data_IF_520414641940
#
_entry.id   IF_520414641940
#
_cell.length_a   1.000
_cell.length_b   1.000
_cell.length_c   1.000
_cell.angle_alpha   90.00
_cell.angle_beta   90.00
_cell.angle_gamma   90.00
#
_symmetry.space_group_name_H-M   'P 1'
#
loop_
_entity.id
_entity.type
_entity.pdbx_description
1 polymer ?
#
# COMPACT_ATOMS: atom_id res chain seq x y z
N UNK A 1 8.54 -14.10 27.52
CA UNK A 1 7.52 -15.17 25.92
C UNK A 1 8.76 -14.91 24.74
N UNK A 2 9.49 -16.17 24.91
CA UNK A 2 10.39 -15.83 23.05
C UNK A 2 9.83 -15.19 22.02
N UNK A 3 10.73 -14.25 21.80
CA UNK A 3 10.18 -13.92 19.83
C UNK A 3 10.69 -14.92 18.87
N UNK A 4 11.75 -15.55 19.85
CA UNK A 4 12.59 -16.51 18.64
C UNK A 4 11.46 -17.77 18.16
N UNK A 5 10.56 -18.42 19.07
CA UNK A 5 9.71 -19.75 18.79
C UNK A 5 8.75 -19.64 17.83
N UNK A 6 8.60 -18.37 17.22
CA UNK A 6 7.37 -18.11 16.43
C UNK A 6 7.77 -17.66 14.93
N UNK A 7 9.15 -17.55 14.53
CA UNK A 7 9.93 -17.62 13.45
C UNK A 7 9.94 -18.65 13.02
N UNK A 8 10.36 -19.77 13.55
CA UNK A 8 10.47 -21.57 13.02
C UNK A 8 9.25 -22.08 12.40
N UNK A 9 8.20 -21.66 12.48
CA UNK A 9 7.01 -22.01 11.22
C UNK A 9 6.54 -21.22 10.47
N UNK A 10 7.32 -20.39 10.04
CA UNK A 10 6.91 -19.11 8.96
C UNK A 10 7.64 -19.25 7.55
N UNK A 11 6.51 -18.87 6.75
CA UNK A 11 7.42 -18.87 5.54
C UNK A 11 8.19 -17.28 5.21
N UNK A 12 7.93 -16.13 6.17
CA UNK A 12 8.53 -14.91 6.52
C UNK A 12 8.59 -14.37 8.03
N UNK A 13 9.74 -13.63 8.17
CA UNK A 13 9.91 -12.70 9.95
C UNK A 13 9.40 -11.79 9.61
N UNK A 14 8.98 -11.04 10.54
CA UNK A 14 8.21 -9.89 10.78
C UNK A 14 8.75 -8.97 10.13
N UNK A 15 10.00 -8.49 10.03
CA UNK A 15 11.08 -7.50 9.08
C UNK A 15 10.59 -7.90 7.21
N UNK A 16 10.50 -8.91 6.78
CA UNK A 16 10.21 -9.38 5.73
C UNK A 16 8.38 -8.83 5.56
N UNK A 17 7.84 -9.52 6.56
CA UNK A 17 6.22 -8.71 6.09
C UNK A 17 6.42 -7.62 6.38
N UNK A 18 7.02 -6.52 6.93
CA UNK A 18 7.08 -5.17 7.38
C UNK A 18 7.01 -4.06 6.38
N UNK A 19 8.14 -5.38 5.38
CA UNK A 19 9.20 -4.58 4.12
C UNK A 19 7.97 -4.46 2.85
N UNK A 20 7.15 -5.64 2.81
CA UNK A 20 5.64 -5.03 2.22
C UNK A 20 4.63 -5.09 2.03
N UNK A 21 4.24 -4.66 3.70
CA UNK A 21 3.03 -4.81 4.19
C UNK A 21 2.00 -3.68 3.22
N UNK A 22 2.13 -2.63 3.06
CA UNK A 22 1.95 -1.72 2.37
C UNK A 22 1.10 -2.38 0.69
N UNK A 23 2.44 -2.45 0.22
CA UNK A 23 2.44 -3.16 -1.20
C UNK A 23 0.93 -3.88 -1.10
N UNK A 24 0.79 -5.46 0.29
CA UNK A 24 -0.29 -6.13 0.29
C UNK A 24 -1.70 -5.24 0.54
N UNK A 25 -0.88 -4.56 1.17
CA UNK A 25 -2.33 -3.76 1.73
C UNK A 25 -3.11 -2.74 0.76
N UNK A 26 -2.53 -2.66 -0.70
CA UNK A 26 -2.76 -1.89 -1.73
C UNK A 26 -3.29 -2.97 -2.90
N UNK A 27 -3.43 -4.32 -2.77
CA UNK A 27 -3.26 -5.12 -3.38
C UNK A 27 -2.05 -4.92 -4.87
N UNK A 28 -1.15 -4.58 -4.48
CA UNK A 28 0.10 -4.54 -5.38
C UNK A 28 1.57 -5.46 -5.05
N UNK A 29 0.97 -6.07 -4.07
CA UNK A 29 2.10 -7.46 -4.00
C UNK A 29 2.24 -8.35 -4.91
N UNK A 30 3.28 -8.50 -5.42
CA UNK A 30 3.48 -10.18 -6.21
C UNK A 30 2.77 -11.24 -5.94
N UNK A 31 2.13 -11.79 -6.39
CA UNK A 31 1.29 -13.26 -6.20
C UNK A 31 1.65 -13.63 -5.60
N UNK A 32 2.78 -14.62 -5.83
CA UNK A 32 3.55 -15.62 -5.44
C UNK A 32 3.86 -15.05 -4.00
N UNK A 33 3.43 -14.37 -3.56
CA UNK A 33 4.03 -13.75 -1.93
C UNK A 33 2.75 -13.27 -0.50
N UNK A 34 1.73 -13.34 -1.58
CA UNK A 34 0.43 -12.79 -0.94
C UNK A 34 -0.15 -14.26 0.20
N UNK A 35 0.03 -15.62 0.13
CA UNK A 35 -0.31 -16.30 1.01
C UNK A 35 0.41 -16.47 1.81
N UNK A 36 1.91 -16.06 1.50
CA UNK A 36 2.86 -16.18 2.92
C UNK A 36 2.77 -15.13 3.75
N UNK A 37 2.54 -13.75 3.33
CA UNK A 37 1.88 -13.01 3.83
C UNK A 37 1.11 -12.50 5.35
N UNK A 38 -0.27 -13.22 4.16
CA UNK A 38 -1.73 -13.75 4.82
C UNK A 38 -1.35 -14.40 5.97
N UNK A 39 -0.29 -15.68 6.05
CA UNK A 39 0.07 -16.48 6.72
C UNK A 39 0.82 -16.16 7.93
N UNK A 40 1.46 -15.40 7.58
CA UNK A 40 1.97 -14.47 8.76
C UNK A 40 1.23 -13.36 9.31
N UNK A 41 0.23 -12.69 9.03
CA UNK A 41 -0.73 -11.90 9.62
C UNK A 41 -1.75 -12.32 10.48
N UNK A 42 -2.29 -13.80 10.11
CA UNK A 42 -2.82 -14.29 11.08
C UNK A 42 -2.10 -15.48 12.28
N UNK A 43 -0.66 -15.45 11.94
CA UNK A 43 0.01 -16.40 12.87
C UNK A 43 0.45 -15.09 14.06
N UNK A 44 0.71 -13.72 13.47
CA UNK A 44 1.28 -13.24 14.18
C UNK A 44 0.41 -11.79 14.65
N UNK A 45 0.43 -11.57 16.42
CA UNK A 45 -0.73 -10.90 17.22
C UNK A 45 -0.37 -9.72 16.35
N UNK A 46 1.42 -8.97 16.64
CA UNK A 46 1.86 -7.55 16.63
C UNK A 46 2.09 -6.94 14.58
N UNK A 47 1.81 -7.84 13.55
CA UNK A 47 2.19 -7.63 12.52
C UNK A 47 0.19 -7.68 12.30
N UNK A 48 -0.59 -8.38 12.79
CA UNK A 48 -1.72 -8.51 12.31
C UNK A 48 -2.48 -6.98 13.05
N UNK A 49 -2.13 -6.81 14.33
CA UNK A 49 -3.04 -5.45 14.03
C UNK A 49 -1.81 -4.25 14.02
N UNK A 50 -1.21 -4.18 13.33
CA UNK A 50 -0.28 -3.17 12.61
C UNK A 50 -1.42 -3.06 11.09
N UNK A 51 -1.49 -4.11 10.42
CA UNK A 51 -2.32 -4.61 8.89
C UNK A 51 -3.59 -3.57 9.57
N UNK A 52 -4.33 -4.16 10.39
CA UNK A 52 -5.75 -3.82 10.93
C UNK A 52 -5.67 -2.13 10.94
N UNK A 53 -4.70 -1.61 11.62
CA UNK A 53 -4.66 -0.29 11.98
C UNK A 53 -4.27 0.63 10.60
N UNK A 54 -3.34 -0.11 9.53
CA UNK A 54 -3.42 0.42 8.14
C UNK A 54 -4.59 0.51 7.72
N UNK A 55 -5.38 -0.76 7.91
CA UNK A 55 -6.56 -0.70 7.32
C UNK A 55 -7.38 0.19 7.76
N UNK A 56 -7.45 0.14 8.74
CA UNK A 56 -8.77 1.96 9.32
C UNK A 56 -8.37 3.00 8.87
N UNK A 57 -6.83 3.52 9.05
CA UNK A 57 -6.07 4.65 8.94
C UNK A 57 -6.62 4.86 6.85
N UNK A 58 -6.31 3.84 6.31
CA UNK A 58 -6.71 3.93 4.77
C UNK A 58 -8.61 4.14 4.64
N UNK A 59 -9.32 3.40 5.55
CA UNK A 59 -10.54 3.40 5.45
C UNK A 59 -10.93 4.68 5.93
N UNK A 60 -10.16 5.44 6.99
CA UNK A 60 -10.57 6.98 7.62
C UNK A 60 -10.20 7.79 6.53
N UNK A 61 -9.30 7.74 5.78
CA UNK A 61 -8.87 8.82 4.80
C UNK A 61 -9.62 9.03 3.62
N UNK A 62 -10.40 7.21 3.10
CA UNK A 62 -10.98 7.57 1.96
C UNK A 62 -12.57 7.82 2.42
N UNK A 63 -13.41 8.00 3.69
CA UNK A 63 -14.33 8.46 4.43
C UNK A 63 -13.95 10.05 4.28
N UNK A 64 -13.25 10.05 4.72
CA UNK A 64 -13.10 11.75 4.81
C UNK A 64 -12.64 12.58 4.07
N UNK A 65 -12.05 11.82 2.39
CA UNK A 65 -12.08 12.34 1.00
C UNK A 65 -13.05 13.35 0.14
N UNK A 66 -12.41 14.93 0.77
CA UNK A 66 -13.32 15.90 0.13
C UNK A 66 -13.18 15.79 -1.56
N UNK A 67 -14.52 15.55 -1.97
CA UNK A 67 -14.57 15.23 -3.47
C UNK A 67 -13.99 16.64 -4.33
N UNK A 68 -12.47 16.58 -5.19
CA UNK A 68 -12.14 17.46 -5.68
C UNK A 68 -13.35 18.52 -6.34
N UNK A 69 -12.80 20.24 -6.59
CA UNK A 69 -13.58 20.73 -7.04
C UNK A 69 -13.46 20.76 -8.78
N UNK A 70 -14.50 21.20 -9.11
CA UNK A 70 -14.76 21.13 -10.64
C UNK A 70 -13.58 21.44 -11.11
N UNK A 71 -13.00 23.18 -10.45
CA UNK A 71 -11.99 23.59 -10.99
C UNK A 71 -10.79 22.71 -10.90
N UNK A 72 -10.51 22.04 -9.82
CA UNK A 72 -9.17 21.08 -9.84
C UNK A 72 -9.37 19.95 -10.59
N UNK A 73 -10.33 19.77 -11.08
CA UNK A 73 -10.66 18.61 -12.34
C UNK A 73 -10.50 19.07 -13.66
N UNK A 74 -10.86 20.21 -13.78
CA UNK A 74 -10.78 20.79 -15.00
C UNK A 74 -9.16 21.22 -15.10
N UNK A 75 -8.23 21.49 -14.45
CA UNK A 75 -7.13 21.73 -14.63
C UNK A 75 -6.50 20.53 -14.75
N UNK A 76 -6.49 19.45 -13.91
CA UNK A 76 -6.42 17.75 -14.08
C UNK A 76 -6.57 17.46 -15.61
N UNK A 77 -7.44 17.64 -16.29
CA UNK A 77 -8.06 17.44 -17.56
C UNK A 77 -6.92 18.01 -18.70
N UNK A 78 -6.74 19.38 -18.16
CA UNK A 78 -6.21 20.48 -19.22
C UNK A 78 -4.43 20.17 -19.47
N UNK A 79 -4.20 19.82 -18.29
CA UNK A 79 -2.70 19.04 -17.77
C UNK A 79 -2.63 18.22 -18.49
N UNK A 80 -3.43 16.91 -18.63
CA UNK A 80 -3.29 15.66 -19.32
C UNK A 80 -3.69 15.62 -20.82
N UNK A 81 -4.50 16.50 -21.56
CA UNK A 81 -4.49 16.85 -22.85
C UNK A 81 -2.97 17.34 -23.18
N UNK A 82 -2.26 18.88 -22.68
CA UNK A 82 -1.54 18.93 -22.72
C UNK A 82 -0.31 18.08 -23.02
N UNK A 83 -0.28 17.34 -22.22
CA UNK A 83 0.90 16.53 -22.36
C UNK A 83 0.75 15.32 -23.11
N UNK A 84 -0.23 14.94 -23.30
CA UNK A 84 -0.88 14.08 -24.73
C UNK A 84 -0.48 14.69 -26.29
N UNK A 85 -0.83 16.05 -25.75
CA UNK A 85 -0.58 16.88 -27.35
C UNK A 85 0.70 16.93 -27.68
N UNK A 86 1.40 17.25 -26.55
CA UNK A 86 3.26 17.73 -26.78
C UNK A 86 4.25 16.97 -26.44
N UNK A 87 3.59 15.93 -26.00
CA UNK A 87 4.47 14.93 -25.08
C UNK A 87 5.35 15.19 -24.01
N UNK A 88 5.96 13.92 -23.24
CA UNK A 88 6.75 14.66 -21.75
C UNK A 88 7.39 15.73 -21.69
N UNK A 89 7.90 16.91 -21.81
CA UNK A 89 9.10 17.12 -22.24
C UNK A 89 10.43 16.82 -21.10
N UNK A 90 11.20 16.36 -22.33
CA UNK A 90 12.35 15.93 -21.70
C UNK A 90 13.06 16.97 -20.80
N UNK A 91 13.46 16.70 -19.86
CA UNK A 91 13.84 17.52 -18.49
C UNK A 91 15.04 17.92 -19.01
N UNK A 92 15.39 18.78 -19.72
CA UNK A 92 16.76 19.70 -20.10
C UNK A 92 17.76 19.46 -18.44
N UNK A 93 18.91 18.24 -18.80
CA UNK A 93 19.68 17.98 -18.23
C UNK A 93 20.19 19.15 -17.21
#
# INVERSE_FOLDING_TARGET
MNFLSRFFKRDMSCHQVAAVMQQYLDAELEPSQVPKVLKHLEACKDCGLEATMYTRIKHSLQNHQESPTEDSIARIRNLAEELAANGIPEAAE
#
